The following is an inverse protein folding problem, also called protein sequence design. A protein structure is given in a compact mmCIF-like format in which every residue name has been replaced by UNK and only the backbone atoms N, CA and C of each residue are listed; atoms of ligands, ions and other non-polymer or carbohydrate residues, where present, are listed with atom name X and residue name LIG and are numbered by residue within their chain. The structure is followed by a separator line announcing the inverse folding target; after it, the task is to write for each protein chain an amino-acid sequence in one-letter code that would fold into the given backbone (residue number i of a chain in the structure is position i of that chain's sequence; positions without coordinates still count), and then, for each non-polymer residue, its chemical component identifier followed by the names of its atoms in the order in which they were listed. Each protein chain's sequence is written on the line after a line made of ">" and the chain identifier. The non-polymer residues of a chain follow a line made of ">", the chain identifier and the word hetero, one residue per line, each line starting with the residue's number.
data_IF_019023291192
#
_entry.id   IF_019023291192
#
_cell.length_a   1.000
_cell.length_b   1.000
_cell.length_c   1.000
_cell.angle_alpha   90.00
_cell.angle_beta   90.00
_cell.angle_gamma   90.00
#
_symmetry.space_group_name_H-M   'P 1'
#
loop_
_entity.id
_entity.type
_entity.pdbx_description
1 polymer ?
#
# COMPACT_ATOMS: atom_id res chain seq x y z
N UNK A 1 -3.23 17.50 -11.82
CA UNK A 1 -2.10 17.73 -10.70
C UNK A 1 -1.72 19.05 -10.06
N UNK A 2 -0.34 19.49 -11.64
CA UNK A 2 0.17 20.86 -11.47
C UNK A 2 -0.66 21.69 -11.29
N UNK A 3 -1.81 21.59 -12.64
CA UNK A 3 -2.58 23.16 -12.66
C UNK A 3 -3.67 23.00 -11.46
N UNK A 4 -4.26 21.85 -10.36
CA UNK A 4 -4.89 22.42 -9.73
C UNK A 4 -4.14 22.56 -8.21
N UNK A 5 -2.77 22.44 -8.47
CA UNK A 5 -2.07 23.06 -7.02
C UNK A 5 -1.45 24.44 -7.82
N UNK A 6 -1.25 25.16 -8.34
CA UNK A 6 -1.13 26.23 -8.97
C UNK A 6 -1.92 26.65 -8.63
N UNK A 7 -3.57 26.85 -8.63
CA UNK A 7 -4.92 27.39 -7.93
C UNK A 7 -4.20 27.76 -6.68
N UNK A 8 -3.75 27.08 -6.11
CA UNK A 8 -3.38 26.95 -4.53
C UNK A 8 -2.42 27.82 -4.06
N UNK A 9 -1.35 28.13 -5.04
CA UNK A 9 -0.15 29.04 -4.77
C UNK A 9 -0.32 30.44 -4.40
N UNK A 10 -1.28 30.97 -4.78
CA UNK A 10 -1.07 32.92 -4.26
C UNK A 10 -1.79 32.50 -2.96
N UNK A 11 -2.12 31.37 -2.17
CA UNK A 11 -2.38 31.64 -0.47
C UNK A 11 -1.21 30.68 -0.17
N UNK A 12 -0.72 29.67 -0.73
CA UNK A 12 -0.08 29.15 0.22
C UNK A 12 1.59 28.30 -0.43
N UNK A 13 2.29 29.32 -1.18
CA UNK A 13 3.33 29.53 -2.22
C UNK A 13 4.11 28.50 -1.51
N UNK A 14 4.73 28.57 -0.24
CA UNK A 14 6.08 27.71 0.33
C UNK A 14 5.23 26.47 0.36
N UNK A 15 4.24 25.64 0.48
CA UNK A 15 3.41 24.61 0.58
C UNK A 15 3.35 24.03 -0.59
N UNK A 16 2.98 24.90 -1.78
CA UNK A 16 2.48 24.16 -2.69
C UNK A 16 4.05 23.99 -3.35
N UNK A 17 5.27 24.60 -3.25
CA UNK A 17 6.29 24.54 -3.73
C UNK A 17 7.33 23.44 -3.04
N UNK A 18 6.99 23.17 -1.61
CA UNK A 18 7.25 22.32 -1.49
C UNK A 18 6.74 20.68 -1.58
N UNK A 19 5.36 21.02 -1.89
CA UNK A 19 4.40 19.72 -2.61
C UNK A 19 5.19 19.41 -4.09
N UNK A 20 5.32 20.11 -4.90
CA UNK A 20 6.06 19.87 -6.08
C UNK A 20 7.32 19.06 -6.03
N UNK A 21 7.95 19.63 -5.22
CA UNK A 21 9.49 19.64 -5.18
C UNK A 21 9.30 18.03 -4.60
N UNK A 22 8.57 17.21 -4.13
CA UNK A 22 8.27 16.29 -3.58
C UNK A 22 7.70 15.49 -4.66
N UNK A 23 6.69 15.74 -5.18
CA UNK A 23 6.25 15.05 -6.76
C UNK A 23 7.45 14.97 -7.55
N UNK A 24 8.34 15.74 -7.88
CA UNK A 24 9.99 16.22 -8.71
C UNK A 24 10.71 15.03 -8.62
N UNK A 25 10.70 14.28 -7.14
CA UNK A 25 11.73 13.80 -6.30
C UNK A 25 10.94 12.46 -6.26
N UNK A 26 9.88 12.05 -6.57
CA UNK A 26 9.28 11.04 -6.34
C UNK A 26 9.74 9.67 -7.31
N UNK A 27 10.53 8.83 -7.15
CA UNK A 27 11.07 8.34 -8.00
C UNK A 27 9.68 6.83 -8.35
N UNK A 28 8.89 6.58 -7.24
CA UNK A 28 7.68 6.00 -7.71
C UNK A 28 6.57 6.58 -8.80
N UNK A 29 6.63 7.47 -9.43
CA UNK A 29 6.07 8.04 -10.51
C UNK A 29 6.22 7.19 -11.59
N UNK A 30 6.92 6.03 -11.66
CA UNK A 30 6.94 5.07 -12.52
C UNK A 30 6.50 3.99 -12.40
N UNK A 31 6.03 3.64 -11.16
CA UNK A 31 5.16 2.63 -10.26
C UNK A 31 3.97 2.73 -11.22
N UNK A 32 3.53 1.20 -12.10
CA UNK A 32 2.17 0.92 -12.67
C UNK A 32 1.28 1.20 -12.03
N UNK A 33 1.31 0.46 -10.75
CA UNK A 33 0.13 0.00 -9.52
C UNK A 33 -0.40 1.56 -9.37
N UNK A 34 0.15 2.71 -9.54
CA UNK A 34 -0.56 4.07 -9.38
C UNK A 34 -1.87 4.09 -10.59
N UNK A 35 -1.72 3.73 -11.51
CA UNK A 35 -2.39 3.47 -12.75
C UNK A 35 -3.27 2.67 -12.80
N UNK A 36 -3.91 2.13 -11.38
CA UNK A 36 -4.86 0.82 -10.91
C UNK A 36 -6.55 1.24 -11.55
N UNK A 37 -6.15 2.96 -11.00
CA UNK A 37 -7.79 3.20 -11.37
C UNK A 37 -8.37 3.88 -12.71
N UNK A 38 -7.03 4.01 -13.66
CA UNK A 38 -7.85 4.13 -15.20
C UNK A 38 -7.59 2.79 -15.93
N UNK A 39 -7.18 1.73 -15.48
CA UNK A 39 -7.31 0.20 -16.20
C UNK A 39 -9.02 -0.27 -15.30
N UNK A 40 -9.17 -0.02 -14.20
CA UNK A 40 -10.33 0.09 -13.45
C UNK A 40 -11.67 0.75 -14.46
N UNK A 41 -11.43 2.01 -14.41
CA UNK A 41 -12.33 2.78 -15.43
C UNK A 41 -12.76 2.32 -16.89
N UNK A 42 -11.07 2.02 -17.66
CA UNK A 42 -11.48 1.37 -19.19
C UNK A 42 -11.64 -0.26 -19.24
N UNK A 43 -11.41 -0.89 -17.99
CA UNK A 43 -12.27 -2.08 -17.92
C UNK A 43 -13.60 -2.06 -17.72
N UNK A 44 -14.55 -1.09 -17.55
CA UNK A 44 -15.78 -1.09 -17.25
C UNK A 44 -16.37 0.09 -18.40
N UNK A 45 -15.99 1.25 -18.66
CA UNK A 45 -16.71 1.94 -19.58
C UNK A 45 -15.64 2.16 -20.90
N UNK A 46 -14.71 1.73 -21.00
CA UNK A 46 -14.09 1.90 -22.24
C UNK A 46 -13.21 3.42 -22.21
N UNK A 47 -13.62 3.82 -21.20
CA UNK A 47 -13.19 5.21 -20.73
C UNK A 47 -12.13 5.58 -20.22
N UNK A 48 -10.80 5.39 -20.14
CA UNK A 48 -10.09 5.63 -19.01
C UNK A 48 -9.96 6.70 -18.69
N UNK A 49 -10.15 7.91 -19.30
CA UNK A 49 -10.17 9.04 -19.04
C UNK A 49 -11.06 9.15 -17.85
N UNK A 50 -12.11 9.01 -17.85
CA UNK A 50 -13.14 9.23 -16.65
C UNK A 50 -12.63 9.18 -15.30
N UNK A 51 -11.44 7.97 -15.00
CA UNK A 51 -10.56 7.80 -13.68
C UNK A 51 -9.58 9.26 -13.42
N UNK A 52 -9.96 9.98 -14.70
CA UNK A 52 -8.40 11.04 -14.15
C UNK A 52 -8.47 11.68 -12.76
N UNK A 53 -9.57 12.60 -12.45
CA UNK A 53 -9.42 13.33 -10.89
C UNK A 53 -9.19 12.14 -10.18
N UNK A 54 -9.51 10.91 -9.86
CA UNK A 54 -8.80 9.79 -9.31
C UNK A 54 -7.77 9.75 -8.89
N UNK A 55 -7.57 9.55 -10.48
CA UNK A 55 -6.00 9.62 -10.17
C UNK A 55 -5.05 10.53 -9.63
N UNK A 56 -5.50 11.36 -9.94
CA UNK A 56 -4.85 12.70 -9.41
C UNK A 56 -4.52 13.20 -8.00
N UNK A 57 -6.30 12.60 -7.28
CA UNK A 57 -6.16 12.78 -5.57
C UNK A 57 -5.52 11.45 -5.09
N UNK A 58 -5.64 9.99 -5.85
CA UNK A 58 -5.04 8.99 -5.37
C UNK A 58 -3.25 9.93 -5.13
N UNK A 59 -3.00 10.06 -6.23
CA UNK A 59 -1.44 10.48 -6.35
C UNK A 59 -0.73 11.41 -5.16
N UNK A 60 -1.87 12.42 -5.22
CA UNK A 60 -1.39 13.81 -4.21
C UNK A 60 -1.66 12.73 -2.66
N UNK A 61 -2.80 11.73 -2.25
CA UNK A 61 -2.49 10.87 -0.97
C UNK A 61 -1.40 9.68 -0.77
N UNK A 62 -1.19 9.43 -1.78
CA UNK A 62 0.02 8.59 -1.77
C UNK A 62 1.42 9.14 -1.37
N UNK A 63 1.13 10.14 -2.01
CA UNK A 63 2.56 11.15 -1.94
C UNK A 63 2.26 11.36 -0.48
N UNK A 64 1.60 12.31 0.41
CA UNK A 64 1.35 11.97 2.07
C UNK A 64 1.83 11.01 2.64
N UNK A 65 1.24 10.14 2.09
CA UNK A 65 1.30 8.77 3.14
C UNK A 65 2.67 8.14 2.69
N UNK A 66 3.25 7.91 1.71
CA UNK A 66 5.09 7.53 1.73
C UNK A 66 5.70 8.49 2.80
N UNK A 67 5.44 10.10 2.30
CA UNK A 67 6.44 10.61 2.73
C UNK A 67 6.45 10.57 4.57
N UNK A 68 5.25 10.23 5.14
CA UNK A 68 4.27 9.85 6.67
C UNK A 68 5.30 8.65 7.36
N UNK A 69 4.87 7.76 6.17
CA UNK A 69 5.80 6.65 6.45
C UNK A 69 7.20 6.54 6.78
N UNK A 70 7.89 7.07 5.39
CA UNK A 70 8.93 7.56 6.44
C UNK A 70 9.88 7.85 7.10
N UNK A 71 9.16 8.85 7.28
CA UNK A 71 9.32 10.05 8.67
C UNK A 71 9.12 9.19 9.86
N UNK A 72 7.83 8.15 10.30
CA UNK A 72 7.74 7.00 11.05
C UNK A 72 8.88 6.04 11.43
N UNK A 73 9.32 5.91 10.13
CA UNK A 73 9.96 4.29 10.09
C UNK A 73 11.67 5.64 10.43
N UNK A 74 11.91 6.59 10.17
CA UNK A 74 13.10 7.32 10.23
C UNK A 74 13.99 7.18 9.12
N UNK A 75 13.46 6.66 8.08
CA UNK A 75 13.89 6.39 6.86
C UNK A 75 13.74 7.57 5.36
N UNK A 76 12.70 9.10 6.00
CA UNK A 76 12.97 10.24 5.13
C UNK A 76 14.29 10.89 5.15
N UNK A 77 14.71 10.77 4.01
CA UNK A 77 15.78 11.59 3.02
C UNK A 77 16.15 13.22 2.75
N UNK A 78 16.31 13.45 4.24
CA UNK A 78 16.25 15.07 4.08
C UNK A 78 17.30 15.64 2.45
N UNK A 79 17.88 15.33 2.41
CA UNK A 79 19.24 15.75 1.60
C UNK A 79 18.60 15.32 0.01
N UNK A 80 17.83 14.46 -0.38
CA UNK A 80 17.75 14.14 -1.71
C UNK A 80 16.24 14.52 -2.37
N UNK A 81 15.17 14.63 -1.00
CA UNK A 81 14.25 15.67 -1.20
C UNK A 81 14.12 17.11 -1.01
N UNK A 82 14.83 17.58 -0.53
CA UNK A 82 15.81 19.17 0.10
C UNK A 82 14.47 19.98 1.04
N UNK A 83 13.96 18.96 2.07
CA UNK A 83 13.24 19.17 2.61
C UNK A 83 13.38 18.93 4.13
N UNK A 84 13.45 19.79 5.27
CA UNK A 84 13.69 19.33 6.84
C UNK A 84 12.67 17.98 7.22
N UNK A 85 12.78 17.49 8.03
CA UNK A 85 11.50 16.43 9.21
C UNK A 85 10.32 17.28 8.79
N UNK A 86 10.74 18.68 9.63
CA UNK A 86 9.65 19.51 10.09
C UNK A 86 8.48 19.72 8.86
N UNK A 87 9.64 20.12 7.72
CA UNK A 87 8.73 20.30 6.54
C UNK A 87 7.77 19.83 5.97
N UNK A 88 8.52 18.01 6.08
CA UNK A 88 8.16 16.75 5.62
C UNK A 88 6.86 16.19 6.21
N UNK A 89 7.15 16.98 7.72
CA UNK A 89 5.46 16.17 8.25
C UNK A 89 4.04 17.23 7.95
N UNK A 90 4.60 18.81 8.03
CA UNK A 90 3.60 19.91 7.73
C UNK A 90 2.69 18.94 5.74
N UNK A 91 3.78 19.08 4.88
CA UNK A 91 3.33 18.94 3.79
C UNK A 91 2.72 17.23 3.60
N UNK A 92 3.51 16.11 4.31
CA UNK A 92 2.71 15.21 4.63
C UNK A 92 0.87 14.84 5.14
N UNK A 93 1.42 16.05 6.11
CA UNK A 93 -0.13 16.25 6.65
C UNK A 93 -1.28 17.47 5.42
N UNK A 94 -0.55 17.79 4.84
CA UNK A 94 -1.55 18.93 4.19
C UNK A 94 -1.63 18.21 2.99
N UNK A 95 -1.09 17.07 2.30
CA UNK A 95 -1.44 16.17 1.17
C UNK A 95 -2.14 14.89 1.54
N UNK A 96 -1.85 14.14 3.00
CA UNK A 96 -3.46 13.39 3.36
C UNK A 96 -4.60 13.95 3.73
N UNK A 97 -4.62 15.27 3.62
CA UNK A 97 -6.28 16.03 3.92
C UNK A 97 -6.38 17.22 3.57
N UNK A 98 -5.78 18.60 3.55
CA UNK A 98 -6.43 19.53 3.43
C UNK A 98 -6.25 19.75 1.69
N UNK A 99 -5.24 19.24 1.10
CA UNK A 99 -5.06 19.18 -0.06
C UNK A 99 -6.43 18.64 -1.07
N UNK A 100 -6.39 17.43 -0.72
CA UNK A 100 -7.12 16.76 -1.75
C UNK A 100 -9.03 17.11 -1.56
N UNK A 101 -9.23 17.61 -0.30
CA UNK A 101 -10.37 18.47 0.08
C UNK A 101 -10.50 19.67 -0.70
N UNK A 102 -9.19 20.22 -0.60
CA UNK A 102 -9.28 21.31 -1.64
C UNK A 102 -9.28 21.14 -3.49
N UNK A 103 -8.90 19.69 -3.83
CA UNK A 103 -8.80 19.53 -5.11
C UNK A 103 -10.39 18.96 -5.38
N UNK A 104 -10.78 18.42 -4.81
CA UNK A 104 -12.22 18.10 -4.81
C UNK A 104 -13.38 19.01 -4.87
N UNK A 105 -13.03 20.30 -4.20
CA UNK A 105 -14.04 21.31 -4.51
C UNK A 105 -13.56 21.96 -5.55
N UNK A 106 -12.70 21.84 -6.10
CA UNK A 106 -12.15 22.24 -7.42
C UNK A 106 -12.45 21.75 -8.86
N UNK A 107 -12.84 20.25 -8.82
CA UNK A 107 -12.82 19.18 -9.84
C UNK A 107 -14.50 19.65 -10.43
N UNK A 108 -14.39 19.63 -11.54
CA UNK A 108 -15.38 19.59 -12.58
C UNK A 108 -16.62 18.66 -12.73
N UNK A 109 -17.22 17.99 -11.84
CA UNK A 109 -17.99 16.73 -11.74
C UNK A 109 -19.03 17.02 -10.58
N UNK A 110 -20.03 15.92 -10.73
CA UNK A 110 -21.47 16.16 -10.45
C UNK A 110 -20.96 16.41 -9.01
N UNK A 111 -22.10 16.89 -8.51
CA UNK A 111 -22.07 16.93 -6.73
C UNK A 111 -22.05 15.69 -6.13
N UNK A 112 -22.93 14.53 -6.40
CA UNK A 112 -22.48 13.56 -5.57
C UNK A 112 -21.64 12.81 -5.67
N UNK A 113 -20.87 12.72 -6.70
CA UNK A 113 -19.33 12.67 -7.08
C UNK A 113 -18.59 12.97 -6.27
N UNK A 114 -18.34 14.63 -6.18
CA UNK A 114 -17.91 15.21 -5.11
C UNK A 114 -17.77 14.71 -3.68
N UNK A 115 -19.22 14.63 -2.95
CA UNK A 115 -19.25 14.06 -1.60
C UNK A 115 -19.03 12.47 -1.86
N UNK A 116 -18.78 11.89 -2.44
CA UNK A 116 -18.73 10.22 -2.51
C UNK A 116 -16.86 10.60 -2.30
N UNK A 117 -16.27 11.32 -3.36
CA UNK A 117 -14.92 11.58 -3.05
C UNK A 117 -14.25 11.72 -1.31
N UNK A 118 -15.11 13.06 -1.27
CA UNK A 118 -14.63 13.81 0.29
C UNK A 118 -15.39 12.44 1.26
N UNK A 119 -16.01 11.64 1.14
CA UNK A 119 -16.29 10.35 2.16
C UNK A 119 -15.12 9.81 2.63
N UNK A 120 -14.73 8.98 0.88
CA UNK A 120 -13.77 7.77 0.75
C UNK A 120 -12.59 8.50 1.04
N UNK A 121 -12.39 9.49 0.60
CA UNK A 121 -10.55 9.93 1.43
C UNK A 121 -11.11 10.01 2.75
N UNK A 122 -12.05 10.76 3.63
CA UNK A 122 -12.07 10.50 4.74
C UNK A 122 -12.01 9.36 5.24
N UNK A 123 -12.72 8.71 5.13
CA UNK A 123 -13.14 7.40 5.72
C UNK A 123 -11.48 6.28 5.78
N UNK A 124 -11.00 6.22 4.24
CA UNK A 124 -9.76 5.65 4.18
C UNK A 124 -8.91 6.01 4.65
N UNK A 125 -8.38 7.40 4.93
CA UNK A 125 -7.36 8.31 6.05
C UNK A 125 -7.65 8.15 7.18
N UNK A 126 -8.69 7.73 7.59
CA UNK A 126 -9.24 7.60 8.79
C UNK A 126 -8.52 5.60 9.57
N UNK A 127 -9.14 5.06 8.59
CA UNK A 127 -8.74 3.68 8.62
C UNK A 127 -6.95 3.42 8.82
N UNK A 128 -6.34 3.93 7.61
CA UNK A 128 -4.58 3.73 7.08
C UNK A 128 -4.31 4.66 8.67
N UNK A 129 -4.32 5.63 9.33
CA UNK A 129 -4.12 6.00 10.29
C UNK A 129 -4.20 5.12 11.61
N UNK A 130 -5.49 4.73 11.50
CA UNK A 130 -5.75 3.92 13.08
C UNK A 130 -4.55 2.33 13.30
N UNK A 131 -4.46 2.28 11.33
CA UNK A 131 -3.92 1.17 11.16
C UNK A 131 -2.31 1.18 11.12
N UNK A 132 -1.61 2.37 10.72
CA UNK A 132 -0.47 3.02 11.05
C UNK A 132 0.05 3.18 12.73
N UNK A 133 -0.98 3.54 13.21
CA UNK A 133 -1.07 3.54 14.52
C UNK A 133 -0.91 2.10 15.11
N UNK A 134 -1.26 1.68 14.92
CA UNK A 134 -1.20 -0.18 15.38
C UNK A 134 -0.49 -0.59 14.72
N UNK A 135 0.70 -0.54 13.76
CA UNK A 135 1.86 -0.85 13.03
C UNK A 135 2.90 -0.48 13.96
N UNK A 136 2.93 0.68 14.67
CA UNK A 136 3.94 1.45 15.32
C UNK A 136 3.94 0.82 16.58
N UNK A 137 2.72 0.21 17.17
CA UNK A 137 2.63 0.57 18.50
C UNK A 137 3.28 -1.40 18.70
N UNK A 138 4.72 -1.01 18.70
CA UNK A 138 5.65 -2.71 19.44
C UNK A 138 4.91 -3.18 20.74
N UNK A 139 5.16 -4.66 20.53
CA UNK A 139 5.27 -4.85 22.05
C UNK A 139 4.44 -6.20 21.96
N UNK A 140 3.59 -6.80 21.78
CA UNK A 140 2.54 -8.00 22.29
C UNK A 140 2.59 -8.60 20.40
N UNK A 141 3.37 -10.14 20.93
CA UNK A 141 2.86 -11.24 19.88
C UNK A 141 1.61 -10.82 18.98
N UNK A 142 1.56 -10.30 17.70
CA UNK A 142 0.82 -10.15 16.67
C UNK A 142 0.32 -11.71 16.44
N UNK A 143 -1.28 -11.95 16.20
CA UNK A 143 -1.42 -13.09 15.49
C UNK A 143 -2.07 -12.67 13.62
N UNK A 144 -1.83 -13.97 12.96
CA UNK A 144 -1.60 -13.45 11.17
C UNK A 144 -3.09 -12.25 11.23
N UNK A 145 -4.36 -12.88 11.93
CA UNK A 145 -5.39 -12.05 12.01
C UNK A 145 -5.45 -10.48 12.18
N UNK A 146 -4.01 -10.24 13.25
CA UNK A 146 -3.97 -8.96 13.45
C UNK A 146 -3.65 -8.20 12.10
N UNK A 147 -2.12 -8.71 11.71
CA UNK A 147 -1.11 -8.44 10.75
C UNK A 147 -2.08 -7.76 9.71
N UNK A 148 -2.93 -8.96 9.61
CA UNK A 148 -4.18 -8.59 7.85
C UNK A 148 -5.01 -7.68 8.44
N UNK A 149 -5.43 -7.36 9.54
CA UNK A 149 -6.25 -6.17 9.61
C UNK A 149 -4.97 -4.39 10.02
N UNK A 150 -4.00 -4.80 9.80
CA UNK A 150 -3.48 -3.91 9.92
C UNK A 150 -3.29 -3.28 8.46
N UNK A 151 -2.62 -4.06 7.68
CA UNK A 151 -2.56 -4.39 6.17
C UNK A 151 -3.89 -3.95 5.35
N UNK A 152 -4.76 -4.83 5.75
CA UNK A 152 -6.39 -3.95 5.28
C UNK A 152 -6.46 -2.91 5.65
N UNK A 153 -6.22 -2.43 6.54
CA UNK A 153 -6.34 -0.87 6.87
C UNK A 153 -4.98 0.15 6.06
N UNK A 154 -3.84 -0.23 6.15
CA UNK A 154 -2.59 0.81 6.20
C UNK A 154 -2.59 0.90 4.47
N UNK A 155 -3.05 -0.43 4.31
CA UNK A 155 -2.49 -0.82 2.68
C UNK A 155 -3.77 -0.68 1.58
N UNK A 156 -4.95 -1.45 2.18
CA UNK A 156 -6.01 -2.18 1.91
C UNK A 156 -7.06 -0.82 1.99
N UNK A 157 -7.16 -0.55 2.43
CA UNK A 157 -8.42 0.82 2.72
C UNK A 157 -7.85 2.03 1.51
N UNK A 158 -6.90 2.32 1.40
CA UNK A 158 -6.61 3.37 0.20
C UNK A 158 -7.09 2.85 -0.81
N UNK A 159 -6.38 1.32 -1.43
CA UNK A 159 -6.48 0.95 -2.83
C UNK A 159 -8.26 0.67 -2.98
N UNK A 160 -8.93 -0.09 -2.25
CA UNK A 160 -10.22 0.01 -1.88
C UNK A 160 -11.38 1.13 -2.46
N UNK A 161 -10.73 2.49 -1.58
CA UNK A 161 -10.91 3.66 -2.11
C UNK A 161 -10.94 4.21 -3.45
N UNK A 162 -9.53 4.09 -3.92
CA UNK A 162 -9.47 4.26 -5.57
C UNK A 162 -9.97 3.87 -6.23
N UNK A 163 -10.04 2.16 -6.55
CA UNK A 163 -10.79 1.76 -7.38
C UNK A 163 -12.35 1.97 -7.38
N UNK A 164 -12.77 1.90 -5.98
CA UNK A 164 -14.24 2.35 -5.86
C UNK A 164 -14.58 3.10 -6.26
N UNK A 165 -14.11 4.57 -6.36
CA UNK A 165 -13.95 6.26 -7.02
C UNK A 165 -14.06 5.90 -8.17
N UNK A 166 -13.14 5.01 -8.92
CA UNK A 166 -12.77 4.69 -10.42
C UNK A 166 -13.65 4.24 -10.99
N UNK A 167 -14.40 3.37 -10.32
CA UNK A 167 -15.79 1.93 -10.77
C UNK A 167 -16.78 3.22 -11.09
N UNK A 168 -16.90 4.20 -10.31
CA UNK A 168 -18.32 5.09 -9.82
C UNK A 168 -17.97 5.66 -10.73
N UNK A 169 -16.61 6.44 -11.27
CA UNK A 169 -16.80 7.72 -11.89
C UNK A 169 -16.64 6.80 -13.47
N UNK A 170 -16.82 5.53 -13.77
CA UNK A 170 -16.88 5.01 -14.46
C UNK A 170 -18.58 4.60 -15.07
N UNK A 171 -19.24 4.70 -14.02
CA UNK A 171 -20.82 4.71 -14.10
C UNK A 171 -20.98 3.31 -13.42
N UNK A 172 -20.08 2.91 -13.06
CA UNK A 172 -21.12 1.68 -12.71
C UNK A 172 -21.80 1.56 -11.12
N UNK A 173 -23.03 0.23 -11.26
CA UNK A 173 -23.65 0.59 -9.72
C UNK A 173 -23.12 0.16 -8.95
N UNK A 174 -23.96 -0.10 -7.58
CA UNK A 174 -23.72 0.04 -6.18
C UNK A 174 -23.22 -2.03 -5.81
N UNK A 175 -24.03 -2.88 -6.67
CA UNK A 175 -22.82 -3.98 -6.65
C UNK A 175 -22.28 -4.22 -7.35
N UNK A 176 -21.59 -3.93 -8.33
CA UNK A 176 -20.31 -3.24 -8.94
C UNK A 176 -19.10 -3.18 -8.27
N UNK A 177 -19.80 -1.75 -7.71
CA UNK A 177 -18.96 -0.98 -6.94
C UNK A 177 -18.40 -1.72 -5.88
N UNK A 178 -19.55 -2.51 -4.96
CA UNK A 178 -19.33 -3.50 -3.53
C UNK A 178 -17.94 -4.06 -4.05
N UNK A 179 -18.01 -4.85 -5.11
CA UNK A 179 -16.87 -6.16 -6.01
C UNK A 179 -15.87 -5.34 -6.13
N UNK A 180 -15.66 -4.16 -6.78
CA UNK A 180 -14.27 -3.48 -6.75
C UNK A 180 -13.53 -2.70 -5.40
N UNK A 181 -14.60 -2.81 -4.20
CA UNK A 181 -13.85 -2.81 -3.02
C UNK A 181 -13.70 -3.73 -2.47
N UNK A 182 -13.99 -4.63 -2.74
CA UNK A 182 -13.16 -5.98 -2.42
C UNK A 182 -12.30 -6.48 -3.29
N UNK A 183 -11.87 -6.41 -4.02
CA UNK A 183 -10.87 -6.17 -5.06
C UNK A 183 -9.54 -5.49 -4.29
N UNK A 184 -10.03 -4.05 -4.25
CA UNK A 184 -8.81 -3.47 -4.30
C UNK A 184 -8.55 -3.38 -2.62
N UNK A 185 -9.50 -4.11 -1.65
CA UNK A 185 -8.76 -3.99 -0.32
C UNK A 185 -7.19 -5.56 0.07
N UNK A 186 -8.08 -6.20 -1.48
CA UNK A 186 -7.48 -7.20 -1.30
C UNK A 186 -5.78 -7.04 -1.70
N UNK A 187 -6.22 -6.41 -3.02
CA UNK A 187 -4.85 -5.77 -3.87
C UNK A 187 -3.63 -5.13 -3.18
N UNK A 188 -4.86 -4.20 -2.21
CA UNK A 188 -3.75 -3.37 -1.20
C UNK A 188 -2.89 -4.25 -0.48
N UNK A 189 -3.82 -5.33 0.36
CA UNK A 189 -2.49 -6.36 0.57
C UNK A 189 -1.92 -7.03 0.12
N UNK A 190 -1.91 -7.47 -0.99
CA UNK A 190 -0.91 -8.10 -1.86
C UNK A 190 0.05 -7.19 -2.18
N UNK A 191 -0.16 -5.93 -2.73
CA UNK A 191 1.04 -4.79 -2.70
C UNK A 191 1.90 -4.70 -1.18
N UNK A 192 1.31 -4.95 -0.30
CA UNK A 192 1.97 -5.02 0.97
C UNK A 192 2.74 -5.70 1.06
N UNK A 193 2.47 -7.15 1.32
CA UNK A 193 2.99 -8.17 0.63
C UNK A 193 4.27 -8.40 -0.11
N UNK A 194 4.05 -7.50 -1.28
CA UNK A 194 5.46 -7.71 -2.19
C UNK A 194 6.16 -6.50 -1.56
N UNK A 195 5.87 -4.95 -0.57
CA UNK A 195 6.39 -4.43 -0.50
C UNK A 195 7.58 -5.29 1.12
N UNK A 196 6.86 -5.61 1.99
CA UNK A 196 7.80 -6.61 2.66
C UNK A 196 8.93 -7.25 2.04
N UNK A 197 8.85 -7.59 1.45
CA UNK A 197 9.79 -8.22 0.67
C UNK A 197 10.98 -7.50 -0.58
N UNK A 198 10.89 -6.29 -0.68
CA UNK A 198 11.70 -5.40 -1.21
C UNK A 198 12.68 -5.23 -0.52
N UNK A 199 13.39 -6.00 0.81
CA UNK A 199 14.49 -5.98 1.58
C UNK A 199 14.98 -6.75 0.20
N UNK A 200 16.51 -6.35 0.17
CA UNK A 200 17.55 -7.48 -0.21
C UNK A 200 18.44 -7.67 0.44
N UNK A 201 18.83 -7.15 1.79
CA UNK A 201 20.46 -7.67 3.10
C UNK A 201 19.41 -8.43 4.23
N UNK A 202 19.79 -9.25 4.18
CA UNK A 202 18.56 -9.64 5.56
C UNK A 202 19.15 -8.97 6.57
N UNK A 203 20.86 -8.27 6.94
CA UNK A 203 21.07 -8.12 8.16
C UNK A 203 20.34 -6.55 8.11
N UNK A 204 19.85 -5.88 6.95
CA UNK A 204 19.89 -4.35 6.87
C UNK A 204 17.77 -4.52 6.78
N UNK A 205 17.40 -5.23 7.24
CA UNK A 205 15.93 -5.80 7.08
C UNK A 205 15.26 -4.75 8.58
N UNK A 206 14.66 -3.59 8.01
CA UNK A 206 13.77 -2.12 8.45
C UNK A 206 13.07 -2.96 9.49
N UNK A 207 11.86 -3.48 9.07
CA UNK A 207 10.63 -4.30 10.12
C UNK A 207 11.29 -5.02 11.34
N UNK A 208 12.35 -5.65 10.75
CA UNK A 208 13.15 -6.32 12.28
C UNK A 208 14.03 -5.43 12.93
N UNK A 209 14.57 -4.35 12.22
CA UNK A 209 15.37 -3.10 13.22
C UNK A 209 14.34 -2.65 13.91
N UNK A 210 13.01 -2.02 13.45
CA UNK A 210 12.12 -1.65 13.78
C UNK A 210 10.89 -2.16 15.33
N UNK A 211 11.05 -3.39 14.74
CA UNK A 211 10.27 -4.81 15.14
C UNK A 211 9.12 -4.61 14.75
N UNK A 212 8.82 -4.22 13.18
CA UNK A 212 7.68 -4.22 12.95
C UNK A 212 6.96 -5.90 12.83
N UNK A 213 5.53 -5.93 13.29
CA UNK A 213 5.27 -7.45 12.86
C UNK A 213 4.63 -7.04 11.09
N UNK A 214 5.69 -8.55 10.23
CA UNK A 214 4.90 -9.29 9.25
C UNK A 214 4.27 -9.86 8.81
N UNK A 215 3.42 -10.10 7.93
CA UNK A 215 2.18 -11.00 7.66
C UNK A 215 3.54 -12.00 7.89
N UNK A 216 4.41 -12.42 6.87
CA UNK A 216 5.49 -13.70 6.98
C UNK A 216 5.99 -14.14 8.52
N UNK A 217 6.18 -12.59 9.29
CA UNK A 217 6.65 -13.22 10.81
C UNK A 217 5.33 -13.79 11.37
N UNK A 218 4.39 -13.15 11.48
CA UNK A 218 3.12 -13.98 11.87
C UNK A 218 2.65 -15.25 11.20
N UNK A 219 2.65 -15.21 10.02
CA UNK A 219 2.92 -16.71 9.34
C UNK A 219 3.90 -17.68 10.06
N UNK A 220 4.89 -17.84 10.42
CA UNK A 220 6.00 -18.41 11.06
C UNK A 220 5.62 -18.88 12.52
N UNK A 221 5.28 -17.68 13.31
CA UNK A 221 4.76 -17.80 14.60
C UNK A 221 3.69 -19.13 14.78
N UNK A 222 2.81 -18.92 13.61
CA UNK A 222 1.72 -20.18 13.95
C UNK A 222 2.03 -21.16 13.36
N UNK A 223 2.93 -21.59 12.73
CA UNK A 223 3.20 -22.99 11.59
C UNK A 223 4.57 -23.64 12.34
N UNK A 224 5.64 -22.80 13.23
CA UNK A 224 6.68 -23.43 14.13
C UNK A 224 6.37 -24.32 14.92
N UNK A 225 7.13 -25.29 15.13
CA UNK A 225 7.01 -26.18 16.75
C UNK A 225 7.19 -25.23 17.66
N UNK A 226 6.90 -25.13 19.23
CA UNK A 226 7.44 -24.71 20.20
C UNK A 226 8.65 -24.35 20.26
N UNK A 227 9.84 -24.94 20.12
CA UNK A 227 10.63 -24.62 20.45
C UNK A 227 11.35 -23.38 19.60
N UNK A 228 10.78 -23.73 18.49
CA UNK A 228 11.56 -23.17 17.17
C UNK A 228 10.74 -21.84 17.21
N UNK A 229 9.59 -21.63 17.39
CA UNK A 229 8.71 -20.40 18.13
C UNK A 229 8.95 -19.58 18.98
N UNK A 230 9.82 -20.30 20.28
CA UNK A 230 10.43 -19.86 21.29
C UNK A 230 12.02 -18.65 20.71
N UNK A 231 12.48 -20.06 20.14
CA UNK A 231 13.43 -19.12 19.07
C UNK A 231 13.57 -18.10 18.73
N UNK A 232 12.52 -17.82 17.63
CA UNK A 232 12.10 -17.07 16.66
C UNK A 232 11.61 -15.53 17.76
N UNK A 233 11.08 -16.35 18.69
CA UNK A 233 10.62 -15.24 19.55
C UNK A 233 11.78 -14.14 20.11
N UNK A 234 12.54 -14.78 20.84
CA UNK A 234 13.77 -14.14 21.28
C UNK A 234 14.88 -13.67 20.36
N UNK A 235 14.73 -14.00 19.27
CA UNK A 235 15.72 -13.48 18.00
C UNK A 235 15.50 -12.14 17.61
N UNK A 236 13.86 -12.17 17.60
CA UNK A 236 13.32 -11.33 17.13
C UNK A 236 14.09 -9.75 18.07
N UNK A 237 13.73 -9.88 19.41
CA UNK A 237 13.70 -8.93 20.63
C UNK A 237 15.48 -8.67 20.28
N UNK A 238 16.19 -9.33 19.70
CA UNK A 238 17.45 -9.44 19.76
C UNK A 238 17.79 -8.73 18.34
N UNK A 239 17.27 -8.99 17.22
CA UNK A 239 17.45 -8.46 15.96
C UNK A 239 17.39 -6.73 15.48
N UNK A 240 16.32 -5.71 16.36
CA UNK A 240 16.85 -4.49 16.70
C UNK A 240 18.27 -3.79 16.44
N UNK A 241 19.15 -4.68 17.14
CA UNK A 241 20.09 -4.42 17.75
C UNK A 241 21.44 -5.38 17.47
N UNK A 242 21.11 -6.38 16.89
CA UNK A 242 21.92 -7.62 15.99
C UNK A 242 21.62 -7.90 14.61
N UNK A 243 22.22 -7.63 13.86
CA UNK A 243 22.75 -7.72 12.65
C UNK A 243 22.76 -9.36 12.49
N UNK A 244 23.72 -10.19 13.15
CA UNK A 244 23.58 -11.59 13.56
C UNK A 244 22.22 -12.48 14.02
N UNK A 245 21.35 -11.56 14.46
CA UNK A 245 19.67 -12.12 15.15
C UNK A 245 19.13 -11.99 13.55
N UNK A 246 19.13 -10.62 13.22
CA UNK A 246 18.18 -10.43 11.82
C UNK A 246 18.25 -11.44 10.59
N UNK A 247 19.67 -12.04 10.56
CA UNK A 247 20.22 -13.17 9.48
C UNK A 247 19.47 -14.38 10.01
N UNK A 248 19.22 -14.59 11.45
CA UNK A 248 19.05 -15.91 11.83
C UNK A 248 17.70 -15.77 12.10
N UNK A 249 17.00 -14.59 12.16
CA UNK A 249 15.36 -14.83 11.66
C UNK A 249 14.84 -14.70 10.45
N UNK A 250 15.88 -13.99 9.42
CA UNK A 250 15.40 -14.54 7.80
C UNK A 250 15.37 -15.64 7.37
N UNK A 251 16.48 -16.54 7.93
CA UNK A 251 17.24 -17.96 7.85
C UNK A 251 16.01 -18.72 8.40
N UNK A 252 15.42 -18.70 9.77
CA UNK A 252 13.86 -19.17 9.75
C UNK A 252 12.51 -19.01 8.99
N UNK A 253 12.31 -17.72 8.68
CA UNK A 253 11.48 -17.14 8.04
C UNK A 253 11.64 -17.69 6.27
N UNK A 254 13.11 -18.17 5.88
CA UNK A 254 13.16 -18.68 4.33
C UNK A 254 13.24 -19.96 4.79
N UNK A 255 12.75 -21.04 5.89
CA UNK A 255 12.67 -22.24 5.76
C UNK A 255 12.02 -22.91 4.73
N UNK A 256 12.07 -23.77 4.81
CA UNK A 256 11.46 -24.43 3.13
C UNK A 256 9.94 -25.03 3.68
N UNK A 257 9.78 -25.61 5.26
CA UNK A 257 8.13 -25.35 5.48
C UNK A 257 7.35 -24.34 5.48
N UNK A 258 8.18 -23.07 5.87
CA UNK A 258 7.55 -21.62 6.10
C UNK A 258 7.31 -21.46 5.01
N UNK A 259 8.06 -21.10 3.81
CA UNK A 259 7.84 -20.58 2.73
C UNK A 259 7.20 -20.78 1.98
N UNK A 260 6.84 -22.63 2.02
CA UNK A 260 5.92 -23.34 0.68
C UNK A 260 5.20 -22.59 1.63
N UNK A 261 4.60 -22.76 2.92
CA UNK A 261 3.12 -22.37 3.54
C UNK A 261 2.69 -21.35 2.79
N UNK A 262 3.50 -20.52 3.01
CA UNK A 262 3.55 -18.94 2.89
C UNK A 262 2.94 -18.53 1.98
N UNK A 263 3.79 -19.19 0.81
CA UNK A 263 3.44 -18.94 -0.78
C UNK A 263 1.94 -19.78 -1.18
N UNK A 264 1.62 -20.53 -0.84
CA UNK A 264 0.31 -20.92 -0.74
C UNK A 264 -0.40 -20.16 -0.20
N UNK A 265 -0.53 -19.53 0.61
CA UNK A 265 -1.26 -18.34 1.10
C UNK A 265 -1.65 -16.97 0.07
N UNK A 266 -0.48 -16.98 -0.56
CA UNK A 266 -0.32 -15.80 -1.68
C UNK A 266 -1.28 -16.15 -2.66
N UNK A 267 -0.97 -17.34 -2.90
CA UNK A 267 -1.11 -18.03 -4.35
C UNK A 267 -3.23 -18.26 -4.06
N UNK A 268 -3.44 -18.05 -2.86
CA UNK A 268 -4.77 -18.55 -2.50
C UNK A 268 -5.42 -16.90 -2.64
N UNK A 269 -4.75 -15.88 -2.55
CA UNK A 269 -4.84 -14.61 -2.37
C UNK A 269 -4.84 -14.09 -3.92
N UNK A 270 -3.71 -14.32 -4.59
CA UNK A 270 -3.63 -14.43 -6.37
C UNK A 270 -5.02 -14.88 -7.20
N UNK A 271 -5.69 -16.10 -6.81
CA UNK A 271 -6.62 -16.52 -7.19
C UNK A 271 -7.97 -16.04 -6.78
N UNK A 272 -7.66 -15.71 -5.77
CA UNK A 272 -9.42 -14.83 -5.39
C UNK A 272 -9.30 -13.86 -6.16
N UNK A 273 -8.19 -12.84 -6.32
CA UNK A 273 -8.13 -11.37 -7.09
C UNK A 273 -8.67 -11.88 -8.85
N UNK A 274 -7.54 -12.77 -9.16
CA UNK A 274 -7.95 -13.55 -10.32
C UNK A 274 -9.67 -13.72 -11.02
N UNK A 275 -9.84 -14.15 -9.79
CA UNK A 275 -11.32 -14.80 -9.89
C UNK A 275 -12.30 -13.45 -10.05
N UNK A 276 -12.21 -12.49 -8.95
CA UNK A 276 -13.42 -11.29 -8.92
C UNK A 276 -12.71 -10.47 -9.76
N UNK A 277 -11.40 -9.87 -10.50
CA UNK A 277 -11.52 -9.46 -11.79
C UNK A 277 -12.47 -10.08 -13.00
N UNK A 278 -12.64 -11.22 -13.31
CA UNK A 278 -13.35 -12.21 -13.69
C UNK A 278 -14.42 -11.74 -14.05
N UNK A 279 -15.13 -11.36 -12.49
CA UNK A 279 -16.69 -11.45 -12.51
C UNK A 279 -17.14 -9.82 -12.85
N UNK A 280 -15.57 -8.87 -12.39
CA UNK A 280 -16.50 -7.69 -12.46
C UNK A 280 -16.02 -6.85 -13.65
N UNK A 281 -15.44 -7.49 -14.47
CA UNK A 281 -14.41 -6.80 -15.99
C UNK A 281 -14.92 -7.68 -16.75
N UNK A 282 -15.20 -7.21 -18.10
CA UNK A 282 -15.23 -7.81 -19.49
C UNK A 282 -13.70 -8.00 -20.00
N UNK A 283 -13.71 -8.87 -20.80
CA UNK A 283 -11.96 -9.29 -21.37
C UNK A 283 -11.82 -7.85 -22.27
N UNK A 284 -11.28 -7.33 -21.83
CA UNK A 284 -10.36 -6.07 -22.36
C UNK A 284 -8.91 -6.23 -21.79
N UNK A 285 -8.29 -5.35 -22.95
CA UNK A 285 -6.82 -4.97 -22.39
C UNK A 285 -6.47 -4.17 -20.95
N UNK A 286 -7.47 -3.33 -20.52
CA UNK A 286 -7.40 -2.79 -19.07
C UNK A 286 -7.52 -3.89 -18.24
N UNK A 287 -8.83 -5.10 -18.35
CA UNK A 287 -8.67 -6.18 -17.64
C UNK A 287 -7.49 -6.71 -17.67
N UNK A 288 -7.16 -7.30 -18.36
CA UNK A 288 -4.85 -7.75 -18.75
C UNK A 288 -4.18 -7.10 -18.27
N UNK A 289 -4.36 -5.68 -18.12
CA UNK A 289 -3.70 -4.84 -17.25
C UNK A 289 -3.59 -4.87 -15.98
N UNK A 290 -4.81 -5.19 -15.46
CA UNK A 290 -4.69 -5.39 -14.12
C UNK A 290 -4.62 -6.93 -13.12
N UNK A 291 -4.91 -7.92 -14.44
CA UNK A 291 -4.34 -9.19 -14.30
C UNK A 291 -2.79 -9.39 -14.00
N UNK A 292 -2.04 -7.96 -15.14
CA UNK A 292 -0.87 -8.19 -15.26
C UNK A 292 -0.04 -7.72 -13.62
N UNK A 293 -0.69 -6.91 -12.71
CA UNK A 293 -0.53 -5.91 -11.82
C UNK A 293 -0.36 -6.82 -10.73
N UNK A 294 -1.51 -7.80 -10.65
CA UNK A 294 -1.43 -8.91 -9.67
C UNK A 294 -0.84 -9.69 -9.64
N UNK A 295 -0.68 -10.23 -11.05
CA UNK A 295 0.46 -11.35 -11.47
C UNK A 295 2.40 -10.41 -11.09
N UNK A 296 2.42 -9.90 -11.20
CA UNK A 296 3.36 -8.93 -10.64
C UNK A 296 3.48 -8.60 -10.06
N UNK A 297 2.71 -8.80 -8.84
CA UNK A 297 2.18 -8.17 -7.16
C UNK A 297 2.54 -9.39 -6.48
N UNK A 298 1.86 -10.63 -6.91
CA UNK A 298 2.35 -11.73 -6.88
C UNK A 298 3.81 -12.60 -6.98
N UNK A 299 4.46 -12.41 -7.62
CA UNK A 299 5.39 -12.94 -7.84
C UNK A 299 6.64 -12.06 -6.78
N UNK A 300 6.23 -10.36 -6.72
CA UNK A 300 7.49 -9.89 -5.70
C UNK A 300 7.19 -10.26 -4.52
N UNK A 301 5.97 -11.00 -3.96
CA UNK A 301 5.76 -11.23 -2.53
C UNK A 301 5.86 -12.59 -2.38
N UNK A 302 6.61 -13.59 -3.17
CA UNK A 302 6.98 -14.97 -2.75
C UNK A 302 8.42 -15.22 -2.48
N UNK A 303 8.16 -16.02 -1.39
CA UNK A 303 10.05 -16.37 -0.80
C UNK A 303 10.16 -17.63 -1.66
N UNK A 304 11.93 -16.85 -2.27
CA UNK A 304 12.36 -18.28 -2.58
C UNK A 304 12.34 -19.20 -1.89
N UNK A 305 12.14 -20.36 -2.08
CA UNK A 305 12.36 -21.69 -1.58
C UNK A 305 14.08 -22.48 -2.12
N UNK A 306 14.85 -22.15 -0.98
CA UNK A 306 16.34 -23.11 -1.60
C UNK A 306 15.67 -24.37 -2.33
N UNK A 307 16.53 -24.71 -3.43
CA UNK A 307 16.22 -25.90 -3.84
C UNK A 307 16.89 -26.58 -2.64
N UNK A 308 16.52 -28.19 -2.32
CA UNK A 308 17.01 -29.09 -1.31
C UNK A 308 18.48 -29.35 -1.98
N UNK A 309 19.28 -28.85 -1.70
CA UNK A 309 20.47 -29.59 -2.22
C UNK A 309 20.59 -31.40 -2.26
N UNK A 310 20.58 -32.14 -3.32
CA UNK A 310 20.21 -33.36 -3.14
C UNK A 310 21.67 -34.17 -2.47
#
# INVERSE_FOLDING_TARGET
>A
MKQELDSMASKTPSLITSIKRLIDADLSVSSPFRLLPFAVSGALSKDEGAALPVVVLSRIWWLGAEVFDDLTDGKFNTAEVGLSRSQAVVVSAACLSAVPSMIIKQLDVEIDFKAACEWEYADSTLAAAGSQLDDVSNGEIRSWSDVMRIYAGKSGAPYERDVALAALSAGAEGGRIRGWRVFGRLFGVLRQLANDRSCVDASEDEDLINGTWTLLLAHAMEILSPPKRAELGDLRNLARDSSAARTQVMELLGSPDVASQYNRRIMTLHSKLSHLISLLAEPTECRDTIQWMIDVSTSNAFLTVPEARI
#
